data_IF_264075284645
#
_entry.id   IF_264075284645
#
_cell.length_a   1.000
_cell.length_b   1.000
_cell.length_c   1.000
_cell.angle_alpha   90.00
_cell.angle_beta   90.00
_cell.angle_gamma   90.00
#
_symmetry.space_group_name_H-M   'P 1'
#
loop_
_entity.id
_entity.type
_entity.pdbx_description
1 polymer ?
#
# COMPACT_ATOMS: atom_id res chain seq x y z
N UNK A 1 -0.06 17.11 -8.73
CA UNK A 1 -0.45 15.69 -7.77
C UNK A 1 -0.40 16.95 -6.54
N UNK A 2 -1.66 17.11 -5.74
CA UNK A 2 -1.83 17.53 -4.60
C UNK A 2 -0.93 17.62 -3.64
N UNK A 3 -0.46 18.16 -2.98
CA UNK A 3 1.16 18.34 -1.35
C UNK A 3 -0.31 17.36 -0.70
N UNK A 4 0.63 16.00 -0.39
CA UNK A 4 0.76 15.55 0.94
C UNK A 4 0.03 16.35 2.15
N UNK A 5 -0.66 16.08 2.85
CA UNK A 5 -1.86 16.56 3.80
C UNK A 5 -1.40 15.47 5.64
N UNK A 6 -1.31 16.50 6.36
CA UNK A 6 -0.70 15.97 7.95
C UNK A 6 -1.99 14.78 8.15
N UNK A 7 -1.31 13.12 9.01
CA UNK A 7 -2.41 12.74 9.12
C UNK A 7 -3.63 12.97 10.11
N UNK A 8 -2.97 14.14 11.03
CA UNK A 8 -4.01 15.05 12.13
C UNK A 8 -5.56 15.71 11.40
N UNK A 9 -5.17 15.35 10.25
CA UNK A 9 -6.59 15.67 9.45
C UNK A 9 -7.37 14.49 8.82
N UNK A 10 -6.94 13.37 9.48
CA UNK A 10 -7.94 12.34 9.02
C UNK A 10 -8.61 11.66 10.42
N UNK A 11 -9.55 11.48 9.99
CA UNK A 11 -10.67 10.46 11.22
C UNK A 11 -10.20 9.16 11.24
N UNK A 12 -10.77 8.78 9.96
CA UNK A 12 -10.43 7.54 9.95
C UNK A 12 -9.80 7.20 8.59
N UNK A 13 -8.83 5.96 8.18
CA UNK A 13 -8.77 4.84 6.82
C UNK A 13 -8.96 3.50 7.45
N UNK A 14 -9.92 2.99 5.85
CA UNK A 14 -9.53 1.73 5.45
C UNK A 14 -9.40 1.80 3.70
N UNK A 15 -8.88 0.22 3.59
CA UNK A 15 -8.86 -0.08 2.14
C UNK A 15 -10.03 -0.70 1.48
N UNK A 16 -11.20 0.30 0.81
CA UNK A 16 -11.91 0.18 0.07
C UNK A 16 -12.21 -1.05 -1.19
N UNK A 17 -10.73 -1.03 -1.14
CA UNK A 17 -10.44 -2.20 -2.55
C UNK A 17 -11.03 -1.31 -4.30
N UNK A 18 -10.77 -0.49 -4.33
CA UNK A 18 -11.05 0.72 -5.58
C UNK A 18 -9.62 0.29 -6.35
N UNK A 19 -8.77 -0.53 -6.30
CA UNK A 19 -7.60 -0.53 -7.20
C UNK A 19 -6.91 0.83 -7.43
N UNK A 20 -7.21 2.22 -7.02
CA UNK A 20 -6.86 3.54 -7.52
C UNK A 20 -5.17 3.24 -7.35
N UNK A 21 -4.67 2.74 -6.04
CA UNK A 21 -3.05 2.57 -5.85
C UNK A 21 -2.48 2.05 -6.81
N UNK A 22 -3.42 0.69 -7.46
CA UNK A 22 -2.74 -0.43 -8.62
C UNK A 22 -2.46 0.35 -9.88
N UNK A 23 -3.31 1.75 -10.32
CA UNK A 23 -3.68 2.30 -11.61
C UNK A 23 -2.90 3.35 -11.63
N UNK A 24 -2.56 4.15 -10.26
CA UNK A 24 -2.26 5.36 -10.57
C UNK A 24 -0.33 5.44 -10.40
N UNK A 25 -0.06 4.55 -9.30
CA UNK A 25 0.98 4.41 -8.91
C UNK A 25 2.04 3.44 -9.62
N UNK A 26 2.91 3.72 -10.09
CA UNK A 26 4.27 3.04 -10.25
C UNK A 26 4.90 2.78 -8.96
N UNK A 27 4.79 1.54 -8.48
CA UNK A 27 5.59 0.58 -7.49
C UNK A 27 6.79 0.48 -7.70
N UNK A 28 8.17 1.19 -7.00
CA UNK A 28 9.22 0.63 -6.81
C UNK A 28 9.69 -0.31 -5.70
N UNK A 29 10.42 -1.42 -6.08
CA UNK A 29 10.78 -2.29 -5.23
C UNK A 29 12.09 -2.34 -4.72
N UNK A 30 12.44 -2.71 -3.72
CA UNK A 30 13.63 -3.41 -3.31
C UNK A 30 14.03 -4.03 -3.86
N UNK A 31 15.76 -4.47 -4.34
CA UNK A 31 15.92 -5.43 -4.71
C UNK A 31 15.67 -7.03 -4.17
N UNK A 32 15.75 -7.00 -2.91
CA UNK A 32 14.90 -8.36 -2.01
C UNK A 32 13.08 -8.46 -2.43
N UNK A 33 13.04 -7.30 -2.40
CA UNK A 33 11.43 -7.26 -2.86
C UNK A 33 11.42 -8.31 -4.36
N UNK A 34 12.41 -7.41 -5.30
CA UNK A 34 12.39 -7.98 -6.62
C UNK A 34 12.44 -9.12 -7.17
N UNK A 35 13.81 -9.86 -6.18
CA UNK A 35 13.96 -11.08 -6.21
C UNK A 35 12.79 -11.90 -5.72
N UNK A 36 12.26 -12.06 -4.97
CA UNK A 36 11.35 -12.67 -3.97
C UNK A 36 10.31 -13.13 -5.03
N UNK A 37 9.98 -11.45 -5.38
CA UNK A 37 8.78 -11.62 -6.73
C UNK A 37 8.66 -12.27 -7.93
N UNK A 38 10.00 -12.35 -8.15
CA UNK A 38 10.70 -12.95 -9.70
C UNK A 38 10.41 -14.34 -9.48
N UNK A 39 11.11 -14.55 -8.46
CA UNK A 39 11.58 -16.07 -8.06
C UNK A 39 9.55 -17.15 -7.65
N UNK A 40 9.00 -16.06 -6.83
CA UNK A 40 7.37 -16.78 -6.79
C UNK A 40 6.62 -17.12 -7.79
N UNK A 41 6.86 -15.67 -8.90
CA UNK A 41 5.74 -15.29 -10.11
C UNK A 41 6.65 -15.24 -11.16
N UNK A 42 7.57 -15.85 -11.35
CA UNK A 42 7.95 -15.53 -12.79
C UNK A 42 8.99 -13.94 -12.85
N UNK A 43 9.86 -13.85 -14.05
CA UNK A 43 10.62 -12.37 -14.17
C UNK A 43 9.32 -11.92 -15.03
N UNK A 44 8.05 -11.87 -15.63
CA UNK A 44 7.18 -11.50 -16.07
C UNK A 44 6.39 -10.17 -15.39
N UNK A 45 7.05 -10.72 -13.99
CA UNK A 45 5.71 -9.66 -12.94
C UNK A 45 6.36 -8.40 -12.35
N UNK A 46 7.93 -8.12 -12.88
CA UNK A 46 8.54 -7.26 -12.38
C UNK A 46 9.44 -6.43 -13.61
N UNK A 47 9.77 -5.45 -13.67
CA UNK A 47 10.54 -4.53 -14.82
C UNK A 47 11.77 -3.86 -14.14
N UNK A 48 12.93 -3.56 -14.63
CA UNK A 48 13.90 -2.50 -14.47
C UNK A 48 13.98 -1.16 -15.45
N UNK A 49 13.86 -0.11 -14.64
CA UNK A 49 14.31 1.05 -15.57
C UNK A 49 14.60 1.85 -14.64
N UNK A 50 15.85 2.80 -15.16
CA UNK A 50 16.30 4.11 -15.05
C UNK A 50 17.21 3.64 -13.16
N UNK A 51 17.31 2.54 -13.17
CA UNK A 51 18.58 1.75 -12.16
C UNK A 51 17.36 1.35 -10.78
N UNK A 52 16.39 1.40 -11.27
CA UNK A 52 15.20 0.74 -9.73
C UNK A 52 14.36 -0.76 -10.68
N UNK A 53 14.09 -0.87 -9.25
CA UNK A 53 12.91 -1.85 -9.79
C UNK A 53 11.52 -1.69 -9.58
N UNK A 54 10.58 -2.54 -10.31
CA UNK A 54 9.24 -1.62 -10.67
C UNK A 54 8.21 -2.97 -10.68
N UNK A 55 7.25 -3.21 -9.90
CA UNK A 55 5.58 -3.97 -10.66
C UNK A 55 5.98 -3.57 -11.33
N UNK A 56 5.66 -4.83 -12.53
CA UNK A 56 5.26 -4.46 -13.57
C UNK A 56 3.63 -3.74 -14.32
N UNK A 57 3.60 -3.03 -15.28
CA UNK A 57 2.16 -2.40 -15.39
C UNK A 57 1.51 -3.13 -16.84
N UNK A 58 0.44 -3.36 -17.11
CA UNK A 58 -0.10 -3.71 -18.05
C UNK A 58 -0.24 -3.08 -19.37
N UNK A 59 -0.58 -2.57 -20.53
CA UNK A 59 -0.56 -2.19 -21.36
C UNK A 59 -1.65 -0.95 -21.13
N UNK A 60 -3.02 -1.05 -20.39
CA UNK A 60 -3.50 0.18 -19.52
C UNK A 60 -3.22 0.92 -18.35
N UNK A 61 -1.94 0.55 -18.08
CA UNK A 61 -1.10 0.95 -17.12
C UNK A 61 -1.36 0.31 -15.96
N UNK A 62 -2.11 -0.28 -15.44
CA UNK A 62 -2.42 -1.02 -14.21
C UNK A 62 -1.61 -2.12 -13.88
N UNK A 63 -1.35 -2.41 -12.82
CA UNK A 63 -0.62 -2.86 -12.40
C UNK A 63 -1.09 -4.84 -12.56
N UNK A 64 -0.06 -5.55 -12.53
CA UNK A 64 0.18 -6.87 -12.97
C UNK A 64 -1.12 -7.60 -12.07
N UNK A 65 -0.62 -7.26 -10.90
CA UNK A 65 -1.49 -7.99 -9.65
C UNK A 65 -2.60 -7.29 -9.60
N UNK A 66 -3.69 -6.57 -10.28
CA UNK A 66 -4.61 -5.62 -10.15
C UNK A 66 -5.43 -6.80 -10.38
N UNK A 67 -6.61 -7.43 -9.37
CA UNK A 67 -7.71 -8.22 -10.09
C UNK A 67 -8.82 -7.64 -9.92
N UNK A 68 -10.29 -8.25 -11.12
CA UNK A 68 -11.17 -7.42 -10.50
C UNK A 68 -12.25 -8.59 -10.38
N UNK A 69 -12.67 -8.96 -8.94
CA UNK A 69 -13.93 -9.67 -8.56
C UNK A 69 -15.30 -8.53 -8.40
N UNK A 70 -16.14 -9.11 -9.50
CA UNK A 70 -17.98 -8.57 -8.99
C UNK A 70 -17.46 -7.22 -9.64
N UNK A 71 -17.66 -5.83 -8.20
CA UNK A 71 -17.82 -4.59 -8.27
C UNK A 71 -16.49 -4.47 -7.74
N UNK A 72 -15.44 -4.96 -7.06
CA UNK A 72 -14.18 -4.66 -6.66
C UNK A 72 -13.11 -5.10 -7.11
N UNK A 73 -12.13 -4.22 -7.15
CA UNK A 73 -10.41 -3.98 -7.49
C UNK A 73 -9.89 -4.77 -6.35
N UNK A 74 -8.86 -5.83 -6.30
CA UNK A 74 -8.08 -6.69 -5.48
C UNK A 74 -7.11 -6.54 -5.67
N UNK A 75 -5.17 -6.55 -4.90
CA UNK A 75 -4.36 -6.95 -5.26
C UNK A 75 -4.35 -8.37 -4.89
N UNK A 76 -3.95 -9.10 -6.30
CA UNK A 76 -3.29 -10.17 -6.07
C UNK A 76 -1.91 -10.70 -4.76
N UNK A 77 -1.52 -9.71 -4.83
CA UNK A 77 -0.13 -9.68 -3.70
C UNK A 77 -0.53 -9.69 -2.12
N UNK A 78 -1.42 -9.67 -1.68
CA UNK A 78 -2.11 -9.38 -0.17
C UNK A 78 -0.85 -10.38 0.78
N UNK A 79 -0.33 -10.90 0.72
CA UNK A 79 0.63 -11.78 1.64
C UNK A 79 1.88 -11.49 1.47
N UNK A 80 2.48 -11.31 -0.01
CA UNK A 80 3.80 -10.48 -0.51
C UNK A 80 3.90 -9.42 -1.21
N UNK A 81 2.69 -8.25 -0.88
CA UNK A 81 2.69 -6.82 -0.70
C UNK A 81 4.15 -6.24 -0.58
N UNK A 82 4.84 -5.44 -1.37
CA UNK A 82 6.15 -4.58 -1.41
C UNK A 82 5.95 -3.57 -0.48
N UNK A 83 6.67 -3.12 0.35
CA UNK A 83 6.66 -2.13 1.26
C UNK A 83 6.26 -1.07 0.75
N UNK A 84 6.21 -0.65 -0.14
CA UNK A 84 5.67 0.64 -1.01
C UNK A 84 4.33 0.78 -1.36
N UNK A 85 4.04 -0.75 -1.21
CA UNK A 85 2.49 -1.04 -1.39
C UNK A 85 1.80 -0.72 0.36
N UNK A 86 2.45 -1.44 0.86
CA UNK A 86 2.29 -1.50 2.45
C UNK A 86 2.14 -0.04 3.00
N UNK A 87 2.56 0.68 2.51
CA UNK A 87 2.64 1.85 2.86
C UNK A 87 2.06 3.26 2.52
N UNK A 88 1.24 2.49 0.89
CA UNK A 88 0.28 3.30 0.59
C UNK A 88 -0.82 3.48 1.40
N UNK A 89 -1.65 4.86 1.62
CA UNK A 89 -1.33 6.10 1.28
C UNK A 89 -0.52 7.00 1.83
N UNK A 90 0.08 6.00 2.93
CA UNK A 90 0.89 7.46 4.09
C UNK A 90 2.14 7.24 3.77
N UNK A 91 3.08 8.48 4.63
CA UNK A 91 4.04 8.55 3.89
C UNK A 91 5.06 9.02 5.65
N UNK A 92 5.57 7.96 6.11
CA UNK A 92 6.42 8.16 7.67
C UNK A 92 7.87 8.42 7.12
N UNK A 93 8.21 10.26 7.68
CA UNK A 93 9.38 10.80 7.46
C UNK A 93 10.31 10.76 8.52
N UNK A 94 11.74 10.93 9.13
CA UNK A 94 12.54 11.60 9.02
C UNK A 94 12.08 12.79 9.69
N UNK A 95 11.52 13.42 8.74
CA UNK A 95 12.16 15.12 8.60
C UNK A 95 10.56 15.79 7.79
N UNK A 96 9.85 16.96 7.87
CA UNK A 96 8.59 17.49 7.64
C UNK A 96 8.21 17.84 6.33
N UNK A 97 8.83 17.18 5.17
CA UNK A 97 9.29 17.49 3.68
C UNK A 97 8.08 18.20 3.34
N UNK A 98 6.36 17.87 3.39
CA UNK A 98 5.56 18.64 2.99
C UNK A 98 4.74 20.11 3.94
N UNK A 99 5.69 20.54 4.36
CA UNK A 99 5.60 21.25 5.20
C UNK A 99 3.71 20.71 6.76
N UNK A 100 3.74 21.92 7.62
CA UNK A 100 2.83 21.80 8.71
C UNK A 100 3.33 20.70 9.55
N UNK A 101 4.95 20.84 10.17
CA UNK A 101 5.41 20.48 10.77
C UNK A 101 4.89 19.89 12.06
N UNK A 102 3.97 20.54 12.92
CA UNK A 102 3.45 20.54 14.11
C UNK A 102 1.95 19.91 13.97
N UNK A 103 1.32 19.92 12.76
CA UNK A 103 0.72 18.62 11.98
C UNK A 103 0.35 17.10 12.01
N UNK A 104 1.36 17.07 10.98
CA UNK A 104 2.34 15.91 10.66
C UNK A 104 3.41 15.23 11.79
N UNK A 105 3.73 15.72 12.51
CA UNK A 105 4.91 15.19 13.79
C UNK A 105 3.70 14.19 14.76
N UNK A 106 4.28 13.28 15.24
CA UNK A 106 3.97 12.21 16.21
C UNK A 106 5.85 11.59 16.46
N UNK A 107 5.83 11.32 17.82
CA UNK A 107 6.22 10.59 18.42
C UNK A 107 5.86 9.18 18.95
N UNK A 108 7.10 8.50 18.54
CA UNK A 108 6.95 6.80 18.33
C UNK A 108 8.09 6.01 19.06
N UNK A 109 7.68 5.65 19.97
CA UNK A 109 9.16 5.14 20.69
C UNK A 109 10.64 5.91 20.96
N UNK A 110 10.10 7.06 21.33
CA UNK A 110 11.20 8.47 21.60
C UNK A 110 11.85 9.42 20.05
N UNK A 111 11.26 7.96 18.62
CA UNK A 111 11.46 8.80 17.77
C UNK A 111 10.94 9.61 17.25
N UNK A 112 11.28 10.76 17.02
CA UNK A 112 10.25 11.93 16.18
C UNK A 112 9.92 11.57 14.85
N UNK A 113 8.89 11.45 14.49
CA UNK A 113 8.35 11.37 12.97
C UNK A 113 7.02 12.24 12.78
N UNK A 114 7.51 12.59 11.38
CA UNK A 114 6.43 13.48 10.31
C UNK A 114 5.21 12.46 9.29
N UNK A 115 4.16 12.49 9.76
CA UNK A 115 3.34 11.40 8.86
C UNK A 115 2.65 12.13 8.28
N UNK A 116 2.46 11.95 6.65
CA UNK A 116 1.70 12.42 5.55
C UNK A 116 0.85 11.56 4.94
N UNK A 117 -0.49 11.93 4.40
CA UNK A 117 -1.25 11.03 3.94
C UNK A 117 -1.02 11.79 2.10
N UNK A 118 -1.37 10.88 0.86
CA UNK A 118 -1.70 11.37 -0.18
C UNK A 118 -3.39 11.53 -0.22
N UNK A 119 -3.91 12.69 -0.58
CA UNK A 119 -5.31 13.12 -0.26
C UNK A 119 -6.22 12.43 -1.61
N UNK A 120 -5.57 11.69 -2.16
CA UNK A 120 -6.31 10.94 -3.59
C UNK A 120 -6.69 9.94 -2.96
N UNK A 121 -6.32 9.06 -1.51
CA UNK A 121 -6.71 7.65 -1.40
C UNK A 121 -8.13 7.86 -1.26
N UNK A 122 -9.32 7.43 -1.95
CA UNK A 122 -10.46 7.13 -1.52
C UNK A 122 -10.97 6.32 -0.23
N UNK A 123 -10.29 6.04 0.36
CA UNK A 123 -10.60 5.03 1.79
C UNK A 123 -10.37 6.12 3.44
N UNK A 124 -9.89 7.71 2.80
CA UNK A 124 -9.85 8.60 3.91
C UNK A 124 -11.14 9.36 4.09
N UNK A 125 -11.31 8.85 5.66
CA UNK A 125 -12.33 10.24 5.97
C UNK A 125 -11.86 11.37 6.50
N UNK A 126 -11.86 13.00 6.05
CA UNK A 126 -11.04 13.31 6.79
C UNK A 126 -12.04 13.77 8.14
N UNK A 127 -11.51 14.43 9.05
CA UNK A 127 -11.88 15.18 10.74
C UNK A 127 -10.84 14.95 11.64
N UNK A 128 -11.24 14.77 12.67
CA UNK A 128 -10.31 14.93 13.43
C UNK A 128 -9.88 13.01 14.40
N UNK A 129 -8.69 12.97 14.34
CA UNK A 129 -8.27 11.09 14.29
C UNK A 129 -9.31 10.65 15.48
N UNK A 130 -9.70 9.47 15.04
CA UNK A 130 -10.28 8.28 15.95
C UNK A 130 -9.16 7.89 16.87
N UNK A 131 -9.30 7.66 18.16
CA UNK A 131 -9.07 6.40 19.09
C UNK A 131 -8.20 5.92 18.08
N UNK A 132 -9.15 4.30 17.59
CA UNK A 132 -9.04 3.61 16.77
C UNK A 132 -7.85 3.75 15.74
N UNK A 133 -8.22 4.86 14.39
CA UNK A 133 -7.21 4.87 13.95
C UNK A 133 -5.48 5.50 14.48
N UNK A 134 -5.44 6.42 15.50
CA UNK A 134 -4.41 5.99 15.75
C UNK A 134 -3.51 5.16 16.64
N UNK A 135 -4.36 4.28 17.17
CA UNK A 135 -3.55 3.26 17.93
C UNK A 135 -3.96 2.18 17.24
N UNK A 136 -4.40 2.05 16.10
CA UNK A 136 -4.46 1.04 15.31
C UNK A 136 -3.58 1.06 13.80
N UNK A 137 -4.56 1.66 13.47
CA UNK A 137 -3.95 2.29 11.98
C UNK A 137 -2.72 2.75 11.17
N UNK A 138 -2.83 3.80 11.60
CA UNK A 138 -2.02 5.15 11.89
C UNK A 138 -0.53 4.49 12.31
N UNK A 139 -0.59 3.30 14.01
CA UNK A 139 0.39 2.92 14.39
C UNK A 139 1.13 2.02 13.62
N UNK A 140 0.15 0.88 12.60
CA UNK A 140 0.80 -0.06 11.73
C UNK A 140 1.35 0.37 10.89
N UNK A 141 0.81 1.87 9.93
CA UNK A 141 1.95 2.11 9.46
C UNK A 141 2.97 2.86 9.55
N UNK A 142 3.23 3.28 10.82
CA UNK A 142 4.45 3.43 11.19
C UNK A 142 5.23 2.26 11.51
N UNK A 143 4.74 1.61 12.10
CA UNK A 143 5.99 -0.04 12.44
C UNK A 143 6.17 -0.51 11.33
N UNK A 144 5.24 -0.07 10.38
CA UNK A 144 5.92 -0.67 9.03
C UNK A 144 7.03 0.40 7.82
N UNK A 145 6.55 1.16 8.10
CA UNK A 145 7.61 2.35 7.72
C UNK A 145 9.13 1.89 8.39
N UNK A 146 9.05 1.84 9.78
CA UNK A 146 10.22 1.54 10.91
C UNK A 146 10.94 0.46 10.41
N UNK A 147 10.20 -0.76 9.71
CA UNK A 147 10.61 -2.05 9.55
C UNK A 147 10.19 -2.87 10.80
N UNK A 148 9.63 -2.41 12.12
CA UNK A 148 9.22 -3.10 13.34
C UNK A 148 8.36 -4.24 13.12
N UNK A 149 7.48 -3.86 11.73
CA UNK A 149 6.46 -5.01 11.74
C UNK A 149 6.63 -5.33 9.90
N UNK A 150 6.38 -6.31 9.61
CA UNK A 150 5.99 -6.72 8.61
C UNK A 150 4.74 -6.92 7.63
N UNK A 151 4.05 -7.78 8.30
CA UNK A 151 2.70 -7.88 7.80
C UNK A 151 1.30 -7.00 7.84
N UNK A 152 0.69 -7.02 7.45
CA UNK A 152 -0.57 -5.96 7.56
C UNK A 152 -1.82 -6.62 7.65
N UNK A 153 -2.42 -6.34 8.99
CA UNK A 153 -3.34 -6.38 9.66
C UNK A 153 -4.69 -5.66 9.47
N UNK A 154 -4.39 -4.21 10.00
CA UNK A 154 -5.32 -3.13 9.94
C UNK A 154 -4.98 -2.23 8.73
N UNK A 155 -3.93 -2.17 7.87
CA UNK A 155 -3.86 -1.07 6.85
C UNK A 155 -4.08 -2.22 5.03
N UNK A 156 -4.64 -3.07 5.48
CA UNK A 156 -4.98 -3.86 4.28
C UNK A 156 -6.78 -3.95 4.11
N UNK A 157 -6.70 -4.82 2.73
CA UNK A 157 -8.66 -4.83 2.41
C UNK A 157 -8.78 -6.30 4.07
N UNK A 158 -9.77 -6.29 4.12
CA UNK A 158 -10.28 -7.18 4.72
C UNK A 158 -11.15 -7.75 4.20
N UNK A 159 -10.63 -9.00 3.57
CA UNK A 159 -11.25 -10.12 2.32
C UNK A 159 -11.82 -11.14 3.38
N UNK A 160 -13.06 -11.52 3.17
CA UNK A 160 -13.60 -12.94 3.11
C UNK A 160 -12.63 -14.09 2.68
N UNK A 161 -12.98 -14.93 3.88
CA UNK A 161 -12.11 -16.22 3.90
C UNK A 161 -12.09 -16.89 2.25
N UNK A 162 -13.24 -16.88 2.15
CA UNK A 162 -13.87 -17.29 0.69
C UNK A 162 -13.54 -16.80 -0.82
N UNK A 163 -12.86 -15.38 -0.40
CA UNK A 163 -12.57 -15.03 -1.74
C UNK A 163 -11.02 -14.43 -1.19
N UNK A 164 -9.94 -14.91 -0.28
CA UNK A 164 -8.77 -15.26 -0.30
C UNK A 164 -7.87 -16.91 -0.64
N UNK A 165 -9.28 -17.67 -0.58
CA UNK A 165 -8.86 -18.53 -0.71
C UNK A 165 -8.84 -18.87 -2.01
N UNK A 166 -10.05 -18.09 -3.23
CA UNK A 166 -10.31 -17.43 -4.30
C UNK A 166 -8.61 -17.31 -5.21
N UNK A 167 -8.25 -16.41 -4.64
CA UNK A 167 -6.95 -15.66 -4.99
C UNK A 167 -5.87 -16.55 -4.80
N UNK A 168 -5.26 -16.93 -3.86
CA UNK A 168 -4.41 -17.75 -3.86
C UNK A 168 -4.93 -19.02 -4.49
N UNK A 169 -6.10 -19.37 -4.64
CA UNK A 169 -6.27 -20.78 -6.01
C UNK A 169 -5.82 -20.53 -7.21
N UNK A 170 -6.21 -19.37 -7.82
CA UNK A 170 -6.51 -18.64 -9.06
C UNK A 170 -4.15 -18.47 -9.10
N UNK A 171 -3.70 -18.26 -7.95
CA UNK A 171 -2.33 -18.18 -7.87
C UNK A 171 -1.61 -19.22 -8.63
N UNK A 172 -1.78 -20.69 -8.44
CA UNK A 172 -1.60 -21.97 -8.69
C UNK A 172 -2.25 -22.06 -10.14
N UNK A 173 -2.72 -21.85 -10.54
CA UNK A 173 -3.71 -22.47 -11.57
C UNK A 173 -2.96 -21.57 -13.10
N UNK A 174 -1.89 -20.79 -12.96
CA UNK A 174 -1.68 -19.98 -13.76
C UNK A 174 -1.93 -19.46 -14.77
N UNK A 175 -3.73 -19.11 -15.26
CA UNK A 175 -4.92 -18.91 -15.80
C UNK A 175 -4.39 -17.10 -15.88
N UNK A 176 -3.90 -16.75 -17.02
CA UNK A 176 -3.70 -15.09 -17.60
C UNK A 176 -4.72 -15.10 -17.33
N UNK A 177 -5.64 -13.76 -16.82
CA UNK A 177 -6.66 -13.13 -16.97
C UNK A 177 -6.97 -13.01 -18.48
N UNK A 178 -7.90 -13.74 -18.90
CA UNK A 178 -8.66 -13.09 -20.10
C UNK A 178 -8.99 -12.31 -20.53
N UNK A 179 -8.45 -11.46 -21.11
CA UNK A 179 -8.89 -9.98 -21.73
C UNK A 179 -10.38 -9.54 -21.97
#
# INVERSE_FOLDING_TARGET
MPRPVPWRYVSSWSCNMCGKCCRDYRVVLKPEEWLRLVETYGPGVAEVGHGKFYLRRRPDGSCVFLTKVGDRWLCGLQDAKPKACKLWPFKVLSWPKYGRPTEAYIEYAGIPLYVYVDPYCPGIKWGQPTPYFVSTVLREFIELALGIRVEQEHSTAKLPDSLRLYLTARRRVGRPATI
#
